data_IF_137139775715
#
_entry.id   IF_137139775715
#
_cell.length_a   1.000
_cell.length_b   1.000
_cell.length_c   1.000
_cell.angle_alpha   90.00
_cell.angle_beta   90.00
_cell.angle_gamma   90.00
#
_symmetry.space_group_name_H-M   'P 1'
#
loop_
_entity.id
_entity.type
_entity.pdbx_description
1 polymer ?
#
# COMPACT_ATOMS: atom_id res chain seq x y z
N UNK A 1 -64.18 26.69 -12.40
CA UNK A 1 -63.00 26.98 -13.12
C UNK A 1 -61.99 27.03 -12.34
N UNK A 2 -62.36 28.45 -11.75
CA UNK A 2 -61.04 28.99 -10.77
C UNK A 2 -60.43 28.51 -9.60
N UNK A 3 -60.41 27.32 -9.15
CA UNK A 3 -60.26 26.19 -8.32
C UNK A 3 -59.08 25.19 -9.00
N UNK A 4 -59.10 25.08 -9.94
CA UNK A 4 -58.01 24.09 -10.88
C UNK A 4 -56.90 24.93 -11.42
N UNK A 5 -57.38 26.08 -11.72
CA UNK A 5 -56.23 26.87 -11.78
C UNK A 5 -55.06 27.77 -10.35
N UNK A 6 -56.37 27.50 -9.70
CA UNK A 6 -55.85 28.24 -8.12
C UNK A 6 -54.15 26.93 -7.36
N UNK A 7 -55.53 26.02 -7.56
CA UNK A 7 -54.42 24.39 -7.40
C UNK A 7 -53.14 24.61 -8.18
N UNK A 8 -53.04 24.67 -9.39
CA UNK A 8 -52.09 24.45 -10.49
C UNK A 8 -51.04 25.54 -10.04
N UNK A 9 -51.60 26.99 -9.38
CA UNK A 9 -50.61 28.04 -9.47
C UNK A 9 -49.77 28.02 -8.19
N UNK A 10 -50.92 26.87 -7.28
CA UNK A 10 -49.98 26.50 -5.89
C UNK A 10 -49.15 25.37 -5.74
N UNK A 11 -49.64 24.54 -6.62
CA UNK A 11 -48.24 23.37 -7.38
C UNK A 11 -47.03 23.90 -7.57
N UNK A 12 -47.29 24.81 -8.70
CA UNK A 12 -46.19 25.23 -9.60
C UNK A 12 -45.48 26.53 -8.46
N UNK A 13 -45.64 26.92 -8.00
CA UNK A 13 -45.15 28.00 -6.93
C UNK A 13 -44.26 27.25 -5.86
N UNK A 14 -45.15 26.13 -5.38
CA UNK A 14 -44.29 24.71 -4.69
C UNK A 14 -43.15 24.51 -5.78
N UNK A 15 -43.56 24.27 -6.89
CA UNK A 15 -41.84 23.78 -7.62
C UNK A 15 -40.85 24.47 -7.81
N UNK A 16 -41.13 25.98 -7.57
CA UNK A 16 -39.93 26.76 -7.34
C UNK A 16 -39.48 26.61 -6.63
N UNK A 17 -39.82 26.53 -5.62
CA UNK A 17 -39.47 25.85 -4.31
C UNK A 17 -38.67 24.84 -3.83
N UNK A 18 -39.38 23.91 -4.71
CA UNK A 18 -38.90 22.33 -4.23
C UNK A 18 -37.97 22.02 -5.67
N UNK A 19 -37.39 22.81 -6.18
CA UNK A 19 -35.66 22.42 -7.21
C UNK A 19 -35.13 21.76 -5.94
N UNK A 20 -35.10 19.90 -6.31
CA UNK A 20 -34.45 19.24 -5.06
C UNK A 20 -33.62 19.83 -5.72
N UNK A 21 -32.66 20.11 -4.50
CA UNK A 21 -31.18 20.74 -4.22
C UNK A 21 -30.38 19.43 -4.38
N UNK A 22 -29.35 18.98 -5.62
CA UNK A 22 -28.81 17.85 -5.72
C UNK A 22 -27.72 17.71 -4.77
N UNK A 23 -27.74 16.51 -4.59
CA UNK A 23 -27.51 16.38 -3.09
C UNK A 23 -25.68 15.84 -2.99
N UNK A 24 -24.85 16.44 -4.86
CA UNK A 24 -23.45 16.41 -4.87
C UNK A 24 -22.87 16.56 -5.98
N UNK A 25 -22.18 17.25 -6.42
CA UNK A 25 -21.26 17.66 -7.85
C UNK A 25 -20.85 16.05 -8.26
N UNK A 26 -21.37 16.77 -9.64
CA UNK A 26 -20.10 15.36 -10.45
C UNK A 26 -18.71 15.29 -10.06
N UNK A 27 -18.46 14.20 -9.89
CA UNK A 27 -17.09 14.25 -9.27
C UNK A 27 -15.93 15.06 -10.94
N UNK A 28 -14.68 15.46 -10.50
CA UNK A 28 -14.42 15.94 -11.35
C UNK A 28 -12.79 15.50 -11.05
N UNK A 29 -11.86 15.05 -12.20
CA UNK A 29 -10.30 14.81 -12.16
C UNK A 29 -9.55 16.59 -12.19
N UNK A 30 -8.27 16.47 -11.26
CA UNK A 30 -7.57 17.96 -11.47
C UNK A 30 -6.21 17.13 -11.81
N UNK A 31 -5.91 17.30 -12.88
CA UNK A 31 -4.73 17.16 -13.76
C UNK A 31 -3.36 17.98 -13.28
N UNK A 32 -3.51 19.54 -12.69
CA UNK A 32 -2.72 20.35 -12.38
C UNK A 32 -2.33 20.58 -13.79
N UNK A 33 -2.74 21.58 -14.65
CA UNK A 33 -2.23 21.30 -16.48
C UNK A 33 -1.26 20.06 -16.85
N UNK A 34 -1.78 18.94 -16.57
CA UNK A 34 -1.15 17.81 -16.97
C UNK A 34 0.34 18.05 -17.25
N UNK A 35 0.57 18.44 -15.84
CA UNK A 35 2.01 18.15 -15.13
C UNK A 35 1.97 16.85 -13.82
N UNK A 36 2.72 16.22 -14.60
CA UNK A 36 3.13 15.06 -13.81
C UNK A 36 4.12 15.21 -12.28
N UNK A 37 4.60 16.43 -12.27
CA UNK A 37 5.40 16.66 -11.00
C UNK A 37 4.05 17.31 -9.79
N UNK A 38 2.61 17.49 -10.33
CA UNK A 38 1.49 17.99 -9.17
C UNK A 38 0.94 16.42 -9.09
N UNK A 39 0.20 16.02 -7.93
CA UNK A 39 -0.29 14.94 -7.09
C UNK A 39 -1.95 15.24 -8.30
N UNK A 40 -1.88 14.12 -8.96
CA UNK A 40 -3.63 14.21 -9.79
C UNK A 40 -4.61 13.62 -8.93
N UNK A 41 -5.63 13.87 -9.00
CA UNK A 41 -6.58 13.45 -7.68
C UNK A 41 -7.78 13.42 -8.35
N UNK A 42 -9.37 13.02 -7.48
CA UNK A 42 -10.46 13.10 -7.88
C UNK A 42 -11.05 13.67 -7.05
N UNK A 43 -12.17 14.90 -7.33
CA UNK A 43 -12.26 15.53 -5.64
C UNK A 43 -14.22 15.72 -6.52
N UNK A 44 -14.65 15.87 -5.12
CA UNK A 44 -16.24 16.31 -5.59
C UNK A 44 -16.46 17.10 -4.34
N UNK A 45 -18.20 17.71 -4.45
CA UNK A 45 -18.76 18.26 -3.43
C UNK A 45 -19.95 17.70 -2.68
N UNK A 46 -20.15 17.47 -1.60
CA UNK A 46 -21.44 16.67 -1.24
C UNK A 46 -22.31 17.73 -0.39
N UNK A 47 -23.43 17.63 -0.10
CA UNK A 47 -24.25 18.46 0.21
C UNK A 47 -24.30 18.50 1.76
N UNK A 48 -23.64 19.25 3.00
CA UNK A 48 -23.65 18.66 4.18
C UNK A 48 -25.09 18.06 4.60
N UNK A 49 -25.48 17.41 5.50
CA UNK A 49 -27.05 17.98 5.90
C UNK A 49 -27.22 18.33 7.17
N UNK A 50 -26.71 18.94 7.91
CA UNK A 50 -26.51 19.76 9.03
C UNK A 50 -26.33 21.72 8.60
N UNK A 51 -25.75 21.87 7.66
CA UNK A 51 -25.47 23.03 7.31
C UNK A 51 -26.24 23.49 5.63
N UNK A 52 -26.52 22.42 4.88
CA UNK A 52 -27.51 22.54 3.40
C UNK A 52 -26.73 22.84 2.60
N UNK A 53 -25.08 23.50 2.67
CA UNK A 53 -24.02 23.71 2.18
C UNK A 53 -23.41 22.94 1.15
N UNK A 54 -22.43 22.66 0.20
CA UNK A 54 -22.33 22.06 -0.89
C UNK A 54 -20.49 21.97 -0.40
N UNK A 55 -20.07 21.14 0.50
CA UNK A 55 -18.78 21.24 1.09
C UNK A 55 -17.89 20.57 0.01
N UNK A 56 -16.68 20.60 0.11
CA UNK A 56 -15.72 19.84 -0.81
C UNK A 56 -14.85 18.35 0.21
N UNK A 57 -15.66 17.67 -0.67
CA UNK A 57 -14.70 16.22 -0.09
C UNK A 57 -13.27 16.08 0.18
N UNK A 58 -12.33 15.15 0.73
CA UNK A 58 -11.12 14.91 0.90
C UNK A 58 -11.07 14.70 -0.92
N UNK A 59 -9.91 14.85 -1.17
CA UNK A 59 -9.08 13.95 -2.52
C UNK A 59 -9.22 12.94 -2.23
N UNK A 60 -9.17 12.22 -3.54
CA UNK A 60 -9.02 11.07 -3.75
C UNK A 60 -7.87 10.53 -4.75
N UNK A 61 -6.84 9.76 -4.16
CA UNK A 61 -5.77 9.82 -4.75
C UNK A 61 -5.95 8.31 -5.55
N UNK A 62 -5.55 8.01 -6.63
CA UNK A 62 -5.45 6.85 -7.32
C UNK A 62 -3.88 6.33 -7.28
N UNK A 63 -2.87 6.67 -6.25
CA UNK A 63 -1.88 6.52 -6.60
C UNK A 63 -0.89 6.80 -7.51
N UNK A 64 -1.57 8.10 -8.67
CA UNK A 64 -1.08 7.92 -9.86
C UNK A 64 0.39 8.67 -9.79
N UNK A 65 1.41 8.65 -8.58
CA UNK A 65 2.33 9.52 -9.00
C UNK A 65 3.12 8.30 -9.51
N UNK A 66 3.07 7.28 -9.66
CA UNK A 66 3.86 5.31 -9.45
C UNK A 66 3.88 5.15 -11.37
N UNK A 67 2.55 5.85 -12.23
CA UNK A 67 2.62 6.01 -13.14
C UNK A 67 3.44 6.18 -14.07
N UNK A 68 3.97 6.11 -15.50
CA UNK A 68 5.19 7.08 -16.17
C UNK A 68 4.75 7.54 -17.03
N UNK A 69 3.85 7.11 -17.43
CA UNK A 69 2.62 7.77 -18.79
C UNK A 69 1.39 8.66 -18.00
N UNK A 70 0.85 9.69 -18.97
CA UNK A 70 -0.01 10.69 -18.37
C UNK A 70 -1.45 9.86 -18.78
N UNK A 71 -1.55 9.40 -19.61
CA UNK A 71 -2.17 8.06 -20.20
C UNK A 71 -2.96 6.73 -19.45
N UNK A 72 -2.17 6.36 -18.52
CA UNK A 72 -2.22 5.47 -17.44
C UNK A 72 -2.81 6.25 -16.32
N UNK A 73 -2.25 7.16 -16.04
CA UNK A 73 -2.73 7.99 -14.93
C UNK A 73 -3.94 8.58 -15.13
N UNK A 74 -4.57 8.97 -16.18
CA UNK A 74 -5.60 9.28 -16.36
C UNK A 74 -6.65 8.39 -16.43
N UNK A 75 -6.64 7.07 -17.13
CA UNK A 75 -7.29 6.09 -17.21
C UNK A 75 -7.50 5.72 -15.85
N UNK A 76 -6.86 5.67 -15.12
CA UNK A 76 -7.11 5.22 -13.41
C UNK A 76 -8.32 6.31 -12.71
N UNK A 77 -7.74 7.41 -13.07
CA UNK A 77 -8.66 8.37 -12.38
C UNK A 77 -9.99 8.37 -13.03
N UNK A 78 -10.29 8.54 -14.28
CA UNK A 78 -11.49 8.23 -14.67
C UNK A 78 -11.92 6.77 -14.66
N UNK A 79 -11.06 5.70 -14.16
CA UNK A 79 -12.15 5.05 -12.98
C UNK A 79 -12.60 4.87 -12.54
N UNK A 80 -11.72 6.01 -11.60
CA UNK A 80 -12.37 6.28 -9.78
C UNK A 80 -13.27 7.26 -10.04
N UNK A 81 -13.31 8.14 -10.82
CA UNK A 81 -13.96 9.39 -11.07
C UNK A 81 -15.52 8.37 -11.47
N UNK A 82 -15.77 7.61 -12.49
CA UNK A 82 -16.97 6.65 -13.01
C UNK A 82 -17.36 5.66 -11.55
N UNK A 83 -16.71 5.37 -10.74
CA UNK A 83 -17.21 4.41 -9.66
C UNK A 83 -17.37 5.23 -8.66
N UNK A 84 -17.09 6.56 -8.36
CA UNK A 84 -17.52 7.47 -7.24
C UNK A 84 -18.86 8.16 -7.78
N UNK A 85 -19.08 8.03 -8.57
CA UNK A 85 -20.40 8.76 -9.17
C UNK A 85 -21.17 7.81 -8.97
N UNK A 86 -21.06 6.38 -9.42
CA UNK A 86 -21.61 5.21 -9.21
C UNK A 86 -22.06 4.60 -7.81
N UNK A 87 -20.87 4.97 -6.92
CA UNK A 87 -21.22 5.02 -5.57
C UNK A 87 -22.05 6.37 -4.79
N UNK A 88 -22.21 7.64 -5.42
CA UNK A 88 -22.73 8.61 -4.93
C UNK A 88 -24.10 8.39 -5.49
N UNK A 89 -24.52 7.90 -6.79
CA UNK A 89 -25.56 7.56 -6.84
C UNK A 89 -26.71 6.27 -6.47
N UNK A 90 -25.76 5.30 -5.86
CA UNK A 90 -26.96 4.55 -4.76
C UNK A 90 -26.74 4.54 -3.26
N UNK A 91 -26.25 6.06 -3.13
CA UNK A 91 -26.68 6.58 -2.34
C UNK A 91 -25.73 7.07 -0.76
N UNK A 92 -23.98 6.92 -1.57
CA UNK A 92 -23.29 6.84 -0.77
C UNK A 92 -23.15 8.64 0.19
N UNK A 93 -23.09 8.41 1.81
CA UNK A 93 -23.10 9.79 2.19
C UNK A 93 -21.31 9.82 2.96
N UNK A 94 -20.96 10.87 2.70
CA UNK A 94 -19.32 11.15 3.30
C UNK A 94 -19.52 10.99 5.05
N UNK A 95 -21.17 11.90 5.15
CA UNK A 95 -21.16 12.52 6.59
C UNK A 95 -21.92 10.95 7.37
N UNK A 96 -22.01 10.15 6.85
CA UNK A 96 -22.70 8.86 7.68
C UNK A 96 -21.60 7.66 7.57
N UNK A 97 -21.91 6.61 8.39
CA UNK A 97 -21.69 5.45 8.44
C UNK A 97 -22.27 4.57 6.96
N UNK A 98 -21.62 4.04 6.02
CA UNK A 98 -22.07 3.32 5.06
C UNK A 98 -22.12 1.84 5.09
N UNK A 99 -22.14 1.31 5.67
CA UNK A 99 -22.18 0.05 6.44
C UNK A 99 -23.12 -0.80 5.35
N UNK A 100 -24.24 -0.50 5.29
CA UNK A 100 -25.50 -1.02 4.48
C UNK A 100 -25.16 -0.86 3.36
N UNK A 101 -24.61 -0.12 2.57
CA UNK A 101 -23.89 -0.21 1.35
C UNK A 101 -22.86 -1.11 0.81
N UNK A 102 -21.56 -0.89 1.58
CA UNK A 102 -20.61 -2.06 1.44
C UNK A 102 -20.94 -3.24 1.50
N UNK A 103 -21.81 -3.64 2.52
CA UNK A 103 -22.39 -4.82 2.22
C UNK A 103 -22.98 -5.60 1.11
N UNK A 104 -24.11 -4.41 0.77
CA UNK A 104 -24.80 -4.90 -0.14
C UNK A 104 -23.78 -4.98 -1.80
N UNK A 105 -22.70 -4.00 -1.88
CA UNK A 105 -21.76 -4.22 -2.53
C UNK A 105 -21.31 -5.23 -2.67
N UNK A 106 -20.34 -5.77 -1.37
CA UNK A 106 -19.73 -6.83 -1.19
C UNK A 106 -20.41 -8.27 -1.90
N UNK A 107 -21.84 -8.29 -1.33
CA UNK A 107 -22.82 -9.02 -2.00
C UNK A 107 -22.88 -9.32 -3.43
N UNK A 108 -22.67 -8.35 -4.24
CA UNK A 108 -23.07 -8.39 -5.80
C UNK A 108 -21.63 -8.67 -6.33
N UNK A 109 -20.51 -8.60 -5.83
CA UNK A 109 -18.85 -8.96 -6.15
C UNK A 109 -19.47 -10.71 -6.42
N UNK A 110 -19.12 -10.81 -7.40
CA UNK A 110 -19.42 -12.50 -7.50
C UNK A 110 -18.28 -13.23 -7.00
N UNK A 111 -18.89 -14.18 -5.74
CA UNK A 111 -17.86 -14.96 -5.29
C UNK A 111 -16.65 -15.92 -5.98
N UNK A 112 -16.55 -15.55 -7.18
CA UNK A 112 -15.19 -15.53 -7.62
C UNK A 112 -14.32 -14.95 -7.30
N UNK A 113 -14.62 -13.52 -7.18
CA UNK A 113 -13.39 -12.35 -6.39
C UNK A 113 -13.04 -12.34 -5.07
N UNK A 114 -13.87 -12.83 -3.93
CA UNK A 114 -13.54 -13.27 -2.35
C UNK A 114 -13.04 -13.99 -2.12
N UNK A 115 -12.20 -15.02 -3.07
CA UNK A 115 -11.16 -16.13 -2.69
C UNK A 115 -10.60 -16.31 -4.37
N UNK A 116 -9.94 -15.39 -5.19
CA UNK A 116 -9.12 -15.24 -5.29
C UNK A 116 -7.86 -14.79 -4.42
N UNK A 117 -7.86 -16.46 -3.60
CA UNK A 117 -6.18 -16.37 -3.19
C UNK A 117 -5.07 -16.42 -4.40
N UNK A 118 -4.66 -15.38 -4.71
CA UNK A 118 -3.63 -15.08 -4.89
C UNK A 118 -2.66 -16.18 -4.35
N UNK A 119 -2.09 -17.26 -4.78
CA UNK A 119 -1.33 -17.66 -4.74
C UNK A 119 -0.27 -16.87 -3.41
N UNK A 120 -0.60 -17.23 -2.37
CA UNK A 120 -0.15 -16.77 -1.30
C UNK A 120 1.69 -17.78 -0.96
N UNK A 121 2.69 -17.22 -1.51
CA UNK A 121 3.67 -17.78 -1.67
C UNK A 121 4.26 -17.24 -0.25
N UNK A 122 4.82 -18.73 0.20
CA UNK A 122 5.01 -19.14 1.50
C UNK A 122 6.38 -18.58 1.51
N UNK A 123 6.24 -18.09 2.76
CA UNK A 123 8.10 -16.93 3.12
C UNK A 123 9.12 -17.85 2.41
N UNK A 124 9.22 -19.19 2.70
CA UNK A 124 10.12 -19.90 2.12
C UNK A 124 10.29 -19.63 0.63
N UNK A 125 9.39 -19.89 -0.21
CA UNK A 125 8.92 -19.94 -1.55
C UNK A 125 9.30 -18.35 -2.33
N UNK A 126 9.11 -17.27 -1.38
CA UNK A 126 9.38 -15.74 -1.62
C UNK A 126 10.49 -15.44 -1.31
N UNK A 127 11.57 -16.04 -0.40
CA UNK A 127 12.53 -16.02 -0.34
C UNK A 127 13.15 -16.66 -1.47
N UNK A 128 13.12 -17.74 -1.85
CA UNK A 128 13.97 -18.45 -2.82
C UNK A 128 13.96 -17.90 -4.05
N UNK A 129 12.63 -17.25 -4.31
CA UNK A 129 12.34 -16.25 -5.82
C UNK A 129 13.07 -15.17 -5.78
N UNK A 130 13.30 -14.55 -4.71
CA UNK A 130 13.94 -13.42 -4.30
C UNK A 130 15.56 -13.81 -4.78
N UNK A 131 16.36 -14.92 -3.95
CA UNK A 131 17.53 -15.43 -3.80
C UNK A 131 17.64 -15.77 -5.38
N UNK A 132 17.12 -16.40 -6.13
CA UNK A 132 17.25 -17.05 -7.55
C UNK A 132 17.48 -15.92 -8.39
N UNK A 133 16.79 -14.94 -8.29
CA UNK A 133 16.84 -13.36 -8.75
C UNK A 133 18.35 -12.81 -8.55
N UNK A 134 18.48 -12.82 -7.14
CA UNK A 134 20.11 -12.12 -6.85
C UNK A 134 21.50 -12.79 -7.03
N UNK A 135 21.10 -14.28 -7.30
CA UNK A 135 22.46 -14.99 -7.94
C UNK A 135 22.67 -14.63 -9.31
N UNK A 136 22.07 -14.34 -10.15
CA UNK A 136 22.27 -13.32 -10.96
C UNK A 136 23.03 -12.11 -11.52
N UNK A 137 22.83 -11.52 -10.16
CA UNK A 137 23.52 -10.28 -10.03
C UNK A 137 24.36 -10.05 -8.93
N UNK A 138 24.59 -10.97 -8.46
CA UNK A 138 25.48 -11.19 -7.32
C UNK A 138 26.98 -12.09 -7.79
N UNK A 139 28.16 -11.79 -7.53
CA UNK A 139 29.27 -12.81 -7.01
C UNK A 139 29.01 -14.24 -6.45
N UNK A 140 29.67 -15.04 -6.49
CA UNK A 140 29.53 -16.04 -5.96
C UNK A 140 29.80 -16.21 -3.96
N UNK A 141 30.74 -15.33 -3.93
CA UNK A 141 30.93 -15.48 -2.70
C UNK A 141 29.80 -14.51 -1.37
N UNK A 142 29.11 -13.14 -2.37
CA UNK A 142 28.63 -12.23 -1.93
C UNK A 142 27.07 -13.33 -1.73
N UNK A 143 26.87 -13.90 -2.86
CA UNK A 143 25.63 -14.87 -2.53
C UNK A 143 25.47 -15.73 -1.96
N UNK A 144 26.70 -16.15 -1.46
CA UNK A 144 26.78 -17.39 -0.58
C UNK A 144 26.28 -16.71 1.09
N UNK A 145 26.78 -15.50 1.28
CA UNK A 145 26.65 -14.44 2.56
C UNK A 145 25.26 -14.31 2.32
N UNK A 146 24.66 -13.89 1.78
CA UNK A 146 23.16 -13.29 1.81
C UNK A 146 22.30 -15.13 2.12
N UNK A 147 22.47 -16.07 1.07
CA UNK A 147 21.88 -16.97 1.40
C UNK A 147 21.88 -17.15 2.70
N UNK A 148 23.27 -17.66 3.22
CA UNK A 148 23.20 -18.10 4.42
C UNK A 148 22.44 -17.25 5.59
N UNK A 149 22.41 -16.14 5.64
CA UNK A 149 21.40 -14.78 6.39
C UNK A 149 20.12 -15.41 6.07
N UNK A 150 19.57 -15.34 5.35
CA UNK A 150 17.99 -15.59 4.72
C UNK A 150 17.88 -16.78 5.14
N UNK A 151 18.63 -18.14 5.19
CA UNK A 151 18.02 -19.30 5.87
C UNK A 151 18.63 -19.41 7.48
N UNK A 152 18.87 -18.51 7.76
CA UNK A 152 18.99 -17.62 9.36
C UNK A 152 18.02 -17.46 9.66
N UNK A 153 17.13 -16.62 8.50
CA UNK A 153 15.52 -16.28 9.48
C UNK A 153 14.98 -16.98 9.21
N UNK A 154 14.74 -17.65 7.68
CA UNK A 154 13.76 -18.55 7.84
C UNK A 154 13.80 -19.81 8.66
N UNK A 155 15.13 -19.94 9.43
CA UNK A 155 14.71 -21.09 10.33
C UNK A 155 14.31 -20.47 11.73
N UNK A 156 14.68 -19.23 12.45
CA UNK A 156 14.04 -18.15 13.32
C UNK A 156 12.86 -18.26 13.06
N UNK A 157 11.79 -18.33 11.97
CA UNK A 157 10.40 -17.91 11.77
C UNK A 157 9.82 -19.08 11.96
N UNK A 158 10.93 -20.32 11.34
CA UNK A 158 9.72 -21.64 11.77
C UNK A 158 10.25 -21.59 12.91
N UNK A 159 10.95 -22.07 13.91
CA UNK A 159 11.44 -21.89 15.11
C UNK A 159 10.71 -20.85 16.68
N UNK A 160 10.03 -19.71 15.76
CA UNK A 160 9.60 -18.37 16.86
C UNK A 160 8.23 -18.34 16.49
N UNK A 161 7.84 -18.50 15.41
CA UNK A 161 6.60 -18.14 14.75
C UNK A 161 6.06 -19.28 13.57
N UNK A 162 6.00 -20.26 14.10
CA UNK A 162 5.51 -21.81 12.92
C UNK A 162 3.59 -21.21 12.53
N UNK A 163 3.13 -20.29 13.43
CA UNK A 163 1.45 -20.06 12.80
C UNK A 163 1.94 -18.73 11.42
N UNK A 164 3.05 -18.48 11.36
CA UNK A 164 3.13 -17.59 9.89
C UNK A 164 3.94 -18.58 9.51
N UNK A 165 2.68 -18.36 7.93
CA UNK A 165 3.44 -19.40 6.62
C UNK A 165 3.75 -18.54 5.66
N UNK A 166 2.91 -17.26 5.32
CA UNK A 166 2.94 -16.35 3.60
C UNK A 166 3.57 -14.98 3.84
N UNK A 167 4.14 -14.99 3.17
CA UNK A 167 5.10 -13.52 3.16
C UNK A 167 4.30 -12.45 3.71
N UNK A 168 2.96 -12.37 3.31
CA UNK A 168 2.43 -11.15 3.42
C UNK A 168 2.40 -10.94 5.08
N UNK A 169 2.30 -11.33 5.89
CA UNK A 169 1.61 -11.69 7.27
C UNK A 169 3.35 -11.35 7.88
N UNK A 170 4.13 -11.09 6.79
CA UNK A 170 6.10 -10.25 6.99
C UNK A 170 5.40 -8.65 7.61
N UNK A 171 5.72 -8.36 8.41
CA UNK A 171 5.77 -7.18 8.86
C UNK A 171 6.77 -6.24 10.15
N UNK A 172 6.86 -5.12 9.66
CA UNK A 172 8.32 -4.14 10.80
C UNK A 172 8.42 -4.93 11.59
N UNK A 173 7.36 -5.31 12.42
CA UNK A 173 7.29 -5.60 14.29
C UNK A 173 8.19 -6.82 14.28
N UNK A 174 7.80 -8.09 13.20
CA UNK A 174 8.77 -9.58 13.14
C UNK A 174 10.00 -9.56 13.16
N UNK A 175 10.02 -8.38 11.73
CA UNK A 175 11.56 -7.76 11.52
C UNK A 175 12.36 -7.27 12.33
N UNK A 176 12.16 -6.77 13.17
CA UNK A 176 12.20 -5.80 14.00
C UNK A 176 13.10 -6.71 15.32
N UNK A 177 12.53 -7.56 15.61
CA UNK A 177 12.46 -8.97 17.03
C UNK A 177 13.60 -10.13 16.00
N UNK A 178 13.13 -10.56 15.29
CA UNK A 178 14.29 -11.12 14.82
C UNK A 178 15.84 -10.60 14.61
N UNK A 179 15.92 -8.89 14.08
CA UNK A 179 16.87 -8.37 13.93
C UNK A 179 17.33 -7.84 15.58
N UNK A 180 16.94 -8.15 16.73
CA UNK A 180 16.93 -7.50 18.11
C UNK A 180 17.50 -8.64 18.35
N UNK A 181 16.79 -10.24 18.13
CA UNK A 181 17.55 -11.60 18.39
C UNK A 181 19.02 -12.09 17.85
N UNK A 182 19.59 -11.44 16.69
CA UNK A 182 20.54 -11.11 15.85
C UNK A 182 21.41 -10.28 16.40
N UNK A 183 21.05 -9.04 17.01
CA UNK A 183 22.09 -8.27 18.33
C UNK A 183 21.94 -9.17 19.11
N UNK A 184 21.28 -9.35 20.09
CA UNK A 184 21.79 -10.21 21.45
C UNK A 184 22.77 -11.68 21.34
N UNK A 185 22.60 -12.05 19.83
CA UNK A 185 23.56 -13.15 19.42
C UNK A 185 25.16 -12.64 19.38
N UNK A 186 25.00 -11.70 18.58
CA UNK A 186 26.62 -11.29 17.90
C UNK A 186 26.55 -9.68 18.15
N UNK A 187 26.63 -8.64 17.45
CA UNK A 187 26.82 -7.89 17.49
C UNK A 187 25.97 -6.65 16.49
N UNK A 188 25.88 -5.72 16.84
CA UNK A 188 25.56 -4.48 16.11
C UNK A 188 25.96 -4.42 14.46
N UNK A 189 26.88 -5.14 14.22
CA UNK A 189 27.74 -4.75 13.08
C UNK A 189 26.94 -6.41 11.93
N UNK A 190 26.97 -7.29 12.91
CA UNK A 190 26.19 -8.23 11.87
C UNK A 190 24.94 -7.95 12.10
N UNK A 191 24.22 -7.63 13.07
CA UNK A 191 23.01 -7.37 12.86
C UNK A 191 22.30 -5.99 11.87
N UNK A 192 23.33 -5.29 11.40
CA UNK A 192 22.79 -4.50 10.52
C UNK A 192 23.65 -5.08 9.19
N UNK A 193 24.06 -6.01 9.06
CA UNK A 193 24.62 -6.85 7.37
C UNK A 193 22.91 -7.62 7.50
N UNK A 194 22.81 -8.70 8.23
CA UNK A 194 21.18 -8.66 8.33
C UNK A 194 20.08 -7.85 7.49
N UNK A 195 20.25 -6.72 8.37
CA UNK A 195 19.29 -5.92 8.01
C UNK A 195 19.06 -5.42 6.40
N UNK A 196 20.40 -5.39 5.98
CA UNK A 196 21.40 -4.64 4.93
C UNK A 196 20.01 -5.60 3.80
N UNK A 197 20.45 -6.83 4.00
CA UNK A 197 19.93 -8.16 3.21
C UNK A 197 18.97 -8.35 2.99
N UNK A 198 18.36 -8.26 4.12
CA UNK A 198 16.50 -8.14 4.04
C UNK A 198 15.98 -6.83 3.30
N UNK A 199 16.37 -5.84 3.73
CA UNK A 199 16.04 -4.58 2.81
C UNK A 199 16.47 -5.10 1.19
N UNK A 200 17.47 -5.74 0.91
CA UNK A 200 17.68 -6.46 -0.92
C UNK A 200 16.53 -7.33 -1.17
N UNK A 201 16.64 -7.99 -0.32
CA UNK A 201 15.68 -9.37 -0.51
C UNK A 201 14.01 -8.53 -0.93
N UNK A 202 13.36 -7.82 0.00
CA UNK A 202 12.25 -7.47 0.08
C UNK A 202 11.95 -6.31 -0.91
N UNK A 203 13.07 -5.77 -1.31
CA UNK A 203 12.69 -4.78 -2.67
C UNK A 203 12.82 -5.62 -3.71
N UNK A 204 13.44 -6.74 -4.18
CA UNK A 204 12.77 -7.58 -5.06
C UNK A 204 11.57 -8.42 -4.66
N UNK A 205 10.81 -8.59 -3.90
CA UNK A 205 9.72 -9.05 -3.59
C UNK A 205 8.48 -7.26 -4.19
N UNK A 206 9.05 -6.36 -3.32
CA UNK A 206 8.27 -5.22 -3.70
C UNK A 206 8.13 -4.64 -5.62
N UNK A 207 9.23 -4.77 -6.14
CA UNK A 207 9.49 -4.66 -7.53
C UNK A 207 8.73 -5.78 -8.21
N UNK A 208 8.44 -7.19 -7.66
CA UNK A 208 7.82 -7.57 -8.44
C UNK A 208 6.06 -7.88 -7.95
N UNK A 209 5.69 -7.02 -7.14
CA UNK A 209 4.52 -7.12 -6.70
C UNK A 209 3.87 -7.96 -5.98
N UNK A 210 4.72 -8.72 -5.28
CA UNK A 210 4.50 -10.32 -4.28
C UNK A 210 4.08 -9.45 -3.07
N UNK A 211 5.02 -8.22 -2.42
CA UNK A 211 4.65 -7.63 -1.09
C UNK A 211 4.06 -6.08 -1.27
N UNK A 212 3.19 -5.62 -0.58
CA UNK A 212 2.74 -4.07 -0.39
C UNK A 212 4.10 -3.42 -0.39
N UNK A 213 4.75 -3.54 0.96
CA UNK A 213 6.06 -2.68 1.13
C UNK A 213 6.98 -2.98 1.67
N UNK A 214 8.54 -2.60 1.04
CA UNK A 214 9.44 -3.21 1.87
C UNK A 214 10.14 -2.87 3.46
N UNK A 215 9.41 -3.07 4.35
CA UNK A 215 9.27 -2.87 5.92
C UNK A 215 11.00 -2.55 6.42
N UNK A 216 11.56 -3.73 5.91
CA UNK A 216 12.93 -3.87 6.55
C UNK A 216 14.04 -2.17 6.18
N UNK A 217 13.42 -1.56 5.24
CA UNK A 217 14.00 -0.48 4.66
C UNK A 217 13.67 0.81 5.98
N UNK A 218 12.93 0.55 6.96
CA UNK A 218 11.89 1.67 7.82
C UNK A 218 12.74 0.98 8.59
N UNK A 219 13.12 0.35 9.16
CA UNK A 219 14.31 -0.29 10.41
C UNK A 219 15.38 0.80 10.20
N UNK A 220 15.71 1.04 11.18
CA UNK A 220 17.07 2.08 11.41
C UNK A 220 18.26 0.91 11.47
N UNK A 221 19.46 1.85 10.90
CA UNK A 221 21.10 1.17 11.17
C UNK A 221 21.26 1.62 12.86
N UNK A 222 21.77 0.78 13.34
CA UNK A 222 22.61 0.63 14.30
C UNK A 222 23.88 1.19 14.25
N UNK A 223 24.51 2.29 15.63
CA UNK A 223 25.86 2.49 15.42
C UNK A 223 27.05 1.26 15.66
N UNK A 224 27.72 0.70 14.73
CA UNK A 224 28.97 -0.25 15.29
C UNK A 224 30.61 0.74 15.21
N UNK A 225 31.29 0.32 16.39
CA UNK A 225 32.46 0.70 16.06
C UNK A 225 33.72 -0.34 15.54
N UNK A 226 34.21 0.04 14.42
CA UNK A 226 35.22 -0.80 14.39
C UNK A 226 36.37 -0.69 15.02
N UNK A 227 36.71 -2.35 15.09
CA UNK A 227 37.83 -2.78 15.79
C UNK A 227 38.94 -3.46 14.36
N UNK A 228 39.98 -2.59 14.68
CA UNK A 228 41.25 -2.90 13.81
C UNK A 228 41.96 -3.77 14.07
N UNK A 229 42.31 -4.75 13.05
CA UNK A 229 43.03 -6.07 13.18
C UNK A 229 44.11 -5.89 13.79
N UNK A 230 45.74 -6.33 14.24
CA UNK A 230 46.79 -6.39 14.32
C UNK A 230 47.10 -6.73 13.14
N UNK A 231 48.39 -5.80 12.78
CA UNK A 231 49.02 -5.56 11.37
C UNK A 231 50.01 -6.87 12.18
N UNK A 232 50.47 -7.75 11.32
CA UNK A 232 51.64 -8.65 11.31
C UNK A 232 53.35 -7.83 11.60
N UNK A 233 53.83 -7.67 12.15
CA UNK A 233 55.30 -6.97 12.40
C UNK A 233 56.26 -8.46 11.70
N UNK A 234 57.12 -7.90 10.50
CA UNK A 234 58.17 -8.55 10.20
C UNK A 234 58.84 -9.51 11.01
N UNK A 235 59.14 -9.69 11.86
CA UNK A 235 60.02 -10.06 12.42
C UNK A 235 59.78 -11.53 13.68
N UNK A 236 59.17 -12.49 12.51
CA UNK A 236 59.47 -13.43 13.09
C UNK A 236 60.71 -14.22 12.75
N UNK A 237 61.01 -14.74 14.12
CA UNK A 237 62.66 -15.43 13.30
C UNK A 237 62.26 -16.79 12.83
N UNK A 238 63.21 -17.00 11.69
CA UNK A 238 63.04 -18.39 10.94
C UNK A 238 63.42 -19.56 11.80
N UNK A 239 62.51 -20.64 12.09
CA UNK A 239 63.28 -22.05 12.79
C UNK A 239 63.54 -22.54 11.59
#
# INVERSE_FOLDING_TARGET
MLKLIELLIFEHRNEHSLQIKKPYSVPKIYTGNDNLKKRWYVYYYFRNPKTGLLEKMGNIYGNSNHYKTKAESLSILTSLQKNLLNLLKKGYNPFKENQELYNKEIEKIPSTIADVEEPKMTIKEAIDFALNLKKQSLAKTSYRGLNNRMNNFIEWIEKNHSKLKTIEVLNKKILTEFLNYQLEKTSARNRNNFRADLSSIFQILEDNEIIISNYAKKIPTLKSIPTRNKTYSCNLPQK
#
